data_IF_554543091103
#
_entry.id   IF_554543091103
#
_cell.length_a   1.000
_cell.length_b   1.000
_cell.length_c   1.000
_cell.angle_alpha   90.00
_cell.angle_beta   90.00
_cell.angle_gamma   90.00
#
_symmetry.space_group_name_H-M   'P 1'
#
loop_
_entity.id
_entity.type
_entity.pdbx_description
1 polymer ?
#
# COMPACT_ATOMS: atom_id res chain seq x y z
N UNK A 1 -21.49 -29.37 -24.10
CA UNK A 1 -21.82 -30.80 -25.07
C UNK A 1 -21.07 -32.05 -25.35
N UNK A 2 -20.97 -33.28 -24.94
CA UNK A 2 -19.87 -33.76 -24.63
C UNK A 2 -20.42 -35.29 -25.10
N UNK A 3 -20.04 -35.97 -26.19
CA UNK A 3 -20.94 -36.87 -26.39
C UNK A 3 -19.81 -37.96 -25.55
N UNK A 4 -20.70 -38.95 -24.65
CA UNK A 4 -20.20 -39.59 -23.66
C UNK A 4 -20.38 -41.39 -25.26
N UNK A 5 -19.60 -42.05 -25.46
CA UNK A 5 -19.16 -42.99 -26.13
C UNK A 5 -19.48 -44.20 -25.43
N UNK A 6 -20.08 -45.64 -25.26
CA UNK A 6 -20.67 -46.19 -24.54
C UNK A 6 -19.81 -47.30 -24.10
N UNK A 7 -18.82 -46.90 -23.81
CA UNK A 7 -17.81 -48.13 -23.57
C UNK A 7 -16.89 -47.78 -22.36
N UNK A 8 -17.34 -47.17 -20.77
CA UNK A 8 -16.40 -47.65 -20.00
C UNK A 8 -17.40 -48.04 -18.79
N UNK A 9 -17.16 -49.49 -18.60
CA UNK A 9 -17.77 -50.34 -17.48
C UNK A 9 -17.32 -49.63 -16.27
N UNK A 10 -17.99 -48.85 -15.35
CA UNK A 10 -17.40 -49.01 -13.84
C UNK A 10 -17.85 -47.66 -13.38
N UNK A 11 -18.24 -46.41 -14.61
CA UNK A 11 -18.50 -45.45 -13.85
C UNK A 11 -19.50 -44.76 -13.34
N UNK A 12 -19.89 -44.37 -12.04
CA UNK A 12 -20.97 -44.24 -11.28
C UNK A 12 -21.91 -43.24 -12.02
N UNK A 13 -22.69 -43.53 -12.89
CA UNK A 13 -23.59 -42.01 -13.51
C UNK A 13 -23.77 -41.13 -11.84
N UNK A 14 -24.42 -41.26 -10.91
CA UNK A 14 -24.51 -40.48 -9.59
C UNK A 14 -24.13 -40.07 -9.39
N UNK A 15 -22.13 -40.32 -9.28
CA UNK A 15 -21.22 -39.86 -8.73
C UNK A 15 -20.62 -38.44 -9.70
N UNK A 16 -20.61 -38.79 -11.31
CA UNK A 16 -20.43 -37.83 -12.07
C UNK A 16 -21.50 -36.58 -12.30
N UNK A 17 -22.83 -36.97 -11.99
CA UNK A 17 -23.66 -35.83 -12.05
C UNK A 17 -24.12 -35.08 -10.85
N UNK A 18 -23.20 -36.06 -9.85
CA UNK A 18 -23.89 -34.84 -8.70
C UNK A 18 -21.98 -33.85 -8.65
N UNK A 19 -20.79 -34.38 -9.33
CA UNK A 19 -19.82 -33.68 -9.76
C UNK A 19 -20.11 -32.35 -10.40
N UNK A 20 -20.51 -32.76 -11.56
CA UNK A 20 -20.91 -31.49 -12.33
C UNK A 20 -21.86 -30.31 -11.96
N UNK A 21 -23.11 -31.19 -11.18
CA UNK A 21 -23.40 -30.43 -10.24
C UNK A 21 -23.13 -29.20 -9.24
N UNK A 22 -22.12 -29.95 -8.40
CA UNK A 22 -21.57 -29.32 -7.54
C UNK A 22 -20.27 -28.45 -8.07
N UNK A 23 -19.60 -28.67 -8.94
CA UNK A 23 -18.92 -27.78 -10.20
C UNK A 23 -19.85 -26.48 -10.98
N UNK A 24 -20.97 -26.94 -11.28
CA UNK A 24 -22.09 -25.43 -11.68
C UNK A 24 -22.61 -24.67 -10.38
N UNK A 25 -22.52 -25.31 -9.24
CA UNK A 25 -22.86 -24.68 -8.10
C UNK A 25 -21.99 -23.42 -7.54
N UNK A 26 -20.51 -24.13 -7.70
CA UNK A 26 -19.61 -23.40 -7.36
C UNK A 26 -19.23 -22.35 -8.29
N UNK A 27 -19.41 -22.65 -9.92
CA UNK A 27 -19.52 -21.60 -11.03
C UNK A 27 -20.19 -20.24 -10.59
N UNK A 28 -21.57 -21.28 -10.40
CA UNK A 28 -22.69 -19.82 -9.89
C UNK A 28 -23.00 -19.08 -8.12
N UNK A 29 -21.79 -19.75 -7.65
CA UNK A 29 -21.56 -19.04 -6.11
C UNK A 29 -20.43 -18.18 -6.62
N UNK A 30 -19.54 -18.49 -7.94
CA UNK A 30 -17.90 -17.35 -7.92
C UNK A 30 -18.86 -16.48 -9.67
N UNK A 31 -19.54 -17.13 -9.90
CA UNK A 31 -20.41 -15.65 -10.90
C UNK A 31 -21.71 -14.37 -10.50
N UNK A 32 -21.94 -15.19 -9.81
CA UNK A 32 -22.89 -14.49 -8.47
C UNK A 32 -22.25 -14.21 -7.16
N UNK A 33 -20.84 -14.21 -7.21
CA UNK A 33 -19.62 -13.69 -6.43
C UNK A 33 -19.61 -12.04 -6.80
N UNK A 34 -19.13 -10.82 -6.22
CA UNK A 34 -19.24 -9.48 -6.70
C UNK A 34 -17.83 -9.37 -7.81
N UNK A 35 -18.14 -10.52 -8.71
CA UNK A 35 -17.79 -9.75 -10.38
C UNK A 35 -18.08 -8.73 -10.93
N UNK A 36 -17.66 -7.34 -10.64
CA UNK A 36 -17.95 -6.35 -11.90
C UNK A 36 -18.88 -5.34 -11.00
N UNK A 37 -18.81 -5.26 -9.47
CA UNK A 37 -19.98 -4.05 -9.09
C UNK A 37 -17.74 -3.78 -8.72
N UNK A 38 -17.09 -2.33 -9.04
CA UNK A 38 -16.05 -1.51 -8.40
C UNK A 38 -16.67 -1.84 -7.15
N UNK A 39 -16.23 -2.49 -5.63
CA UNK A 39 -16.67 -2.48 -4.67
C UNK A 39 -16.44 -1.07 -4.34
N UNK A 40 -17.00 0.33 -4.07
CA UNK A 40 -16.60 1.23 -3.50
C UNK A 40 -16.23 0.78 -2.61
N UNK A 41 -15.34 0.75 -2.43
CA UNK A 41 -14.62 0.96 -1.42
C UNK A 41 -14.73 2.60 -0.47
N UNK A 42 -15.86 2.27 0.13
CA UNK A 42 -16.68 3.66 0.86
C UNK A 42 -15.72 3.63 2.03
N UNK A 43 -14.25 4.38 1.37
CA UNK A 43 -13.03 3.71 1.78
C UNK A 43 -12.55 4.79 3.00
N UNK A 44 -13.81 5.90 3.36
CA UNK A 44 -13.86 6.47 4.68
C UNK A 44 -15.60 7.15 4.63
N UNK A 45 -15.98 6.36 5.05
CA UNK A 45 -17.62 6.58 5.71
C UNK A 45 -17.79 8.43 5.78
N UNK A 46 -18.64 8.90 5.07
CA UNK A 46 -19.01 10.29 4.91
C UNK A 46 -18.55 10.95 6.03
N UNK A 47 -18.86 10.20 7.47
CA UNK A 47 -18.04 11.05 8.87
C UNK A 47 -16.81 11.14 8.71
N UNK A 48 -16.02 11.29 7.79
CA UNK A 48 -14.47 12.02 8.04
C UNK A 48 -14.97 13.45 7.19
N UNK A 49 -15.61 13.46 6.13
CA UNK A 49 -16.34 14.39 5.77
C UNK A 49 -16.96 15.95 5.97
N UNK A 50 -17.28 15.64 7.56
CA UNK A 50 -18.46 16.56 7.98
C UNK A 50 -17.73 18.01 8.75
N UNK A 51 -15.97 18.07 8.40
CA UNK A 51 -15.22 18.48 9.61
C UNK A 51 -15.36 20.21 9.41
N UNK A 52 -16.29 20.22 8.17
CA UNK A 52 -16.30 21.96 7.21
C UNK A 52 -16.73 23.03 7.98
N UNK A 53 -17.45 23.13 9.21
CA UNK A 53 -18.76 23.74 9.48
C UNK A 53 -17.66 25.04 10.47
N UNK A 54 -17.26 26.17 9.54
CA UNK A 54 -16.42 27.19 10.28
C UNK A 54 -17.72 27.93 11.26
N UNK A 55 -17.62 27.67 11.94
CA UNK A 55 -18.03 28.50 13.80
C UNK A 55 -17.08 29.92 13.76
N UNK A 56 -17.80 31.15 14.12
CA UNK A 56 -17.09 32.27 14.55
C UNK A 56 -17.63 32.73 16.18
N UNK A 57 -16.52 33.15 16.64
CA UNK A 57 -15.66 32.51 17.90
C UNK A 57 -15.99 32.83 18.88
N UNK A 58 -15.99 32.52 20.15
CA UNK A 58 -15.49 32.58 21.22
C UNK A 58 -15.09 30.95 21.46
N UNK A 59 -13.61 30.92 21.67
CA UNK A 59 -12.88 29.46 21.95
C UNK A 59 -12.28 29.50 23.40
N UNK A 60 -12.84 30.48 24.25
CA UNK A 60 -12.36 30.28 25.46
C UNK A 60 -10.73 30.09 25.75
N UNK A 61 -10.57 29.23 26.90
CA UNK A 61 -9.38 29.24 27.05
C UNK A 61 -9.49 27.38 27.54
N UNK A 62 -10.73 26.76 27.82
CA UNK A 62 -10.83 25.66 27.79
C UNK A 62 -11.08 24.82 26.86
N UNK A 63 -10.67 23.53 26.34
CA UNK A 63 -11.13 22.42 25.44
C UNK A 63 -12.75 22.29 25.73
N UNK A 64 -13.17 22.53 26.52
CA UNK A 64 -15.22 22.03 26.60
C UNK A 64 -15.30 23.14 26.40
N UNK A 65 -14.95 24.84 25.78
CA UNK A 65 -15.48 25.41 25.48
C UNK A 65 -15.99 25.20 23.76
N UNK A 66 -14.89 24.00 23.01
CA UNK A 66 -14.98 24.08 21.78
C UNK A 66 -16.49 22.68 21.87
N UNK A 67 -17.26 22.33 22.84
CA UNK A 67 -18.30 21.39 22.89
C UNK A 67 -19.47 21.75 22.92
N UNK A 68 -19.57 23.17 23.07
CA UNK A 68 -20.14 23.87 22.22
C UNK A 68 -21.14 24.12 21.35
N UNK A 69 -19.83 24.08 20.02
CA UNK A 69 -20.39 24.06 18.91
C UNK A 69 -20.15 22.77 17.73
N UNK A 70 -19.08 22.28 18.23
CA UNK A 70 -18.41 21.28 18.15
C UNK A 70 -18.57 19.91 19.09
N UNK A 71 -19.69 19.57 19.55
CA UNK A 71 -20.09 18.53 20.58
C UNK A 71 -19.95 17.22 20.09
N UNK A 72 -19.49 16.80 19.08
CA UNK A 72 -19.35 15.66 18.11
C UNK A 72 -17.75 15.01 18.05
N UNK A 73 -16.96 16.50 17.42
CA UNK A 73 -16.16 16.07 17.27
C UNK A 73 -15.33 16.11 18.45
N UNK A 74 -15.65 17.20 19.70
CA UNK A 74 -15.01 16.85 21.08
C UNK A 74 -15.60 15.98 21.68
N UNK A 75 -16.88 15.31 21.57
CA UNK A 75 -17.27 13.79 22.17
C UNK A 75 -16.19 12.95 21.64
N UNK A 76 -15.62 12.57 20.41
CA UNK A 76 -15.15 12.14 19.73
C UNK A 76 -13.53 11.82 20.23
N UNK A 77 -13.20 13.27 20.65
CA UNK A 77 -11.75 13.39 21.05
C UNK A 77 -11.74 13.24 22.65
N UNK A 78 -12.53 13.55 23.46
CA UNK A 78 -12.35 13.20 24.73
C UNK A 78 -11.95 11.38 25.01
N UNK A 79 -12.47 11.02 24.13
CA UNK A 79 -12.90 9.38 23.95
C UNK A 79 -11.12 9.04 23.81
N UNK A 80 -10.40 9.42 23.15
CA UNK A 80 -8.60 9.22 22.65
C UNK A 80 -8.19 9.23 23.53
N UNK A 81 -6.69 8.48 23.31
CA UNK A 81 -5.33 8.37 24.11
C UNK A 81 -5.06 10.24 23.97
N UNK A 82 -5.07 11.18 22.99
CA UNK A 82 -4.59 12.08 23.19
C UNK A 82 -5.02 12.99 24.31
N UNK A 83 -6.63 12.76 24.17
CA UNK A 83 -7.40 13.59 25.81
C UNK A 83 -7.50 12.59 27.05
N UNK A 84 -6.96 11.56 26.72
CA UNK A 84 -6.93 11.28 28.06
C UNK A 84 -5.33 10.66 28.38
N UNK A 85 -4.37 10.96 27.72
CA UNK A 85 -3.08 10.60 28.32
C UNK A 85 -2.74 11.41 29.28
N UNK A 86 -3.10 12.49 29.69
CA UNK A 86 -2.87 12.85 31.21
C UNK A 86 -3.93 13.22 31.89
N UNK A 87 -3.99 12.79 32.76
CA UNK A 87 -5.16 12.79 33.84
C UNK A 87 -4.63 13.09 35.61
N UNK A 88 -5.35 13.78 36.44
CA UNK A 88 -4.55 14.37 37.38
C UNK A 88 -5.94 13.99 38.78
N UNK A 89 -5.30 13.71 39.89
CA UNK A 89 -6.39 13.31 40.84
C UNK A 89 -6.09 14.87 41.90
N UNK A 90 -5.54 15.93 41.62
CA UNK A 90 -5.12 16.62 42.19
C UNK A 90 -3.88 16.72 43.25
N UNK A 91 -3.42 15.30 43.61
CA UNK A 91 -1.59 14.89 44.06
C UNK A 91 -1.37 14.15 43.16
N UNK A 92 -1.40 13.48 42.42
CA UNK A 92 -0.88 13.14 41.31
C UNK A 92 -1.35 13.28 39.72
N UNK A 93 -0.08 13.54 38.73
CA UNK A 93 -0.27 13.20 37.22
C UNK A 93 0.02 11.98 37.20
N UNK A 94 -1.07 11.50 36.19
CA UNK A 94 -0.82 9.86 35.24
C UNK A 94 -0.44 10.24 34.09
N UNK A 95 0.60 9.68 32.90
CA UNK A 95 0.91 10.27 31.93
C UNK A 95 0.85 8.50 31.02
N UNK A 96 -0.55 8.38 30.39
CA UNK A 96 -0.82 7.39 30.00
C UNK A 96 -0.76 5.88 31.22
N UNK A 97 -0.95 5.02 31.05
CA UNK A 97 -0.54 3.62 31.91
C UNK A 97 1.04 3.60 32.30
N UNK A 98 2.02 4.53 31.83
CA UNK A 98 3.47 4.39 32.05
C UNK A 98 4.02 4.58 32.94
N UNK A 99 3.63 6.01 33.62
CA UNK A 99 4.12 6.87 34.37
C UNK A 99 3.26 7.96 35.32
N UNK A 100 3.46 7.58 36.57
CA UNK A 100 1.96 8.61 37.85
C UNK A 100 3.51 8.96 39.06
N UNK A 101 3.30 10.63 38.62
CA UNK A 101 4.37 11.30 40.12
C UNK A 101 3.47 11.90 40.49
N UNK A 102 4.02 12.52 41.55
CA UNK A 102 2.97 14.04 42.25
C UNK A 102 2.79 14.97 41.38
N UNK A 103 2.10 16.00 41.78
CA UNK A 103 1.77 17.30 41.08
C UNK A 103 3.12 18.25 41.45
N UNK A 104 4.08 18.21 42.28
CA UNK A 104 5.01 18.85 43.06
C UNK A 104 6.45 18.57 42.20
N UNK A 105 6.16 17.28 41.12
CA UNK A 105 7.15 16.59 40.46
C UNK A 105 6.89 16.91 38.94
N UNK A 106 5.67 17.40 38.47
CA UNK A 106 5.00 17.75 37.30
C UNK A 106 5.98 19.06 37.00
N UNK A 107 6.93 19.09 36.67
CA UNK A 107 7.63 20.28 36.45
C UNK A 107 7.19 21.10 34.94
N UNK A 108 8.52 22.33 34.67
CA UNK A 108 8.41 22.60 33.05
C UNK A 108 8.99 21.73 32.18
N UNK A 109 9.84 20.76 32.13
CA UNK A 109 10.42 19.57 31.70
C UNK A 109 9.16 18.96 31.15
N UNK A 110 8.52 17.65 32.40
CA UNK A 110 7.58 17.46 32.07
C UNK A 110 6.28 18.01 31.09
N UNK A 111 5.94 19.35 31.42
CA UNK A 111 5.08 19.79 30.38
C UNK A 111 5.09 20.34 29.30
N UNK A 112 6.41 20.56 29.22
CA UNK A 112 6.93 21.08 27.52
C UNK A 112 6.64 20.11 26.41
N UNK A 113 6.07 18.66 27.16
CA UNK A 113 6.56 17.67 26.00
C UNK A 113 4.53 16.80 26.08
N UNK A 114 3.68 17.14 27.83
CA UNK A 114 2.61 16.47 27.92
C UNK A 114 1.88 18.15 28.17
N UNK A 115 2.00 19.16 27.61
CA UNK A 115 0.66 20.59 27.79
C UNK A 115 0.62 21.01 26.74
N UNK A 116 -0.51 21.05 25.77
CA UNK A 116 -0.82 22.04 25.03
C UNK A 116 -0.41 23.66 24.92
N UNK A 117 0.19 24.11 23.92
CA UNK A 117 0.50 25.73 24.19
C UNK A 117 1.53 25.74 24.90
N UNK A 118 2.80 24.55 24.99
CA UNK A 118 3.70 25.03 25.90
C UNK A 118 4.76 26.60 25.25
N UNK A 119 4.95 27.52 26.50
CA UNK A 119 6.15 28.39 25.59
C UNK A 119 7.23 28.51 26.62
N UNK A 120 8.55 28.18 25.37
CA UNK A 120 9.34 27.97 25.84
C UNK A 120 9.93 29.20 26.60
N UNK A 121 9.82 30.67 26.10
CA UNK A 121 10.27 31.48 26.59
C UNK A 121 9.52 32.24 27.76
N UNK A 122 8.68 31.99 28.24
CA UNK A 122 7.82 31.87 29.42
C UNK A 122 8.04 30.96 30.93
N UNK A 123 8.10 29.33 29.80
CA UNK A 123 7.97 28.45 30.92
C UNK A 123 6.96 27.40 31.22
N UNK A 124 5.89 28.22 30.85
CA UNK A 124 4.17 28.10 31.39
C UNK A 124 3.65 28.10 30.11
N UNK A 125 2.69 27.04 30.23
CA UNK A 125 1.68 26.86 28.58
C UNK A 125 0.82 27.83 28.80
N UNK A 126 0.56 28.45 27.18
CA UNK A 126 -0.34 29.41 27.35
C UNK A 126 -1.96 29.20 27.57
N UNK A 127 -2.30 27.91 27.71
CA UNK A 127 -3.25 27.40 28.69
C UNK A 127 -3.34 26.57 30.06
N UNK A 128 -4.76 26.89 30.77
CA UNK A 128 -4.32 26.07 31.83
C UNK A 128 -4.75 24.68 32.12
N UNK A 129 -4.69 23.95 31.00
CA UNK A 129 -4.87 22.75 30.12
C UNK A 129 -3.85 21.62 30.30
N UNK A 130 -3.90 20.64 31.47
CA UNK A 130 -2.89 19.66 31.09
C UNK A 130 -3.36 18.57 30.14
N UNK A 131 -2.61 18.54 29.49
CA UNK A 131 -2.85 17.26 28.26
C UNK A 131 -2.17 17.53 26.54
N UNK A 132 -2.71 16.91 25.95
CA UNK A 132 -3.70 17.43 24.45
C UNK A 132 -4.18 18.03 24.16
N UNK A 133 -4.77 18.86 23.80
CA UNK A 133 -6.32 19.66 23.75
C UNK A 133 -6.46 19.66 22.06
N UNK A 134 -7.50 20.97 22.06
CA UNK A 134 -7.61 21.09 20.50
C UNK A 134 -6.68 22.54 19.70
N UNK A 135 -6.22 22.86 20.94
CA UNK A 135 -5.27 24.27 20.72
C UNK A 135 -3.97 23.50 20.00
N UNK A 136 -3.61 21.87 20.13
CA UNK A 136 -2.10 21.84 19.64
C UNK A 136 -2.27 21.29 18.11
N UNK A 137 -3.28 21.21 17.32
CA UNK A 137 -3.48 21.35 15.91
C UNK A 137 -4.24 22.82 15.36
N UNK A 138 -4.81 23.35 16.31
CA UNK A 138 -5.76 24.46 16.21
C UNK A 138 -5.11 25.51 16.85
N UNK A 139 -4.81 27.06 15.91
CA UNK A 139 -3.77 28.20 16.44
C UNK A 139 -4.95 29.25 16.74
N UNK A 140 -5.89 28.56 17.29
CA UNK A 140 -6.65 29.42 17.94
C UNK A 140 -8.19 29.96 16.74
N UNK A 141 -7.75 29.53 15.71
CA UNK A 141 -8.65 29.78 14.55
C UNK A 141 -9.32 28.52 13.97
N UNK A 142 -10.40 28.09 13.81
CA UNK A 142 -11.02 26.93 13.49
C UNK A 142 -10.43 26.31 11.80
N UNK A 143 -9.26 26.88 11.86
CA UNK A 143 -8.22 26.30 10.45
C UNK A 143 -7.36 24.82 11.19
N UNK A 144 -7.17 23.88 10.99
CA UNK A 144 -6.77 22.26 11.15
C UNK A 144 -5.27 22.91 10.75
N UNK A 145 -4.46 22.83 11.28
CA UNK A 145 -2.82 22.40 11.00
C UNK A 145 -2.51 21.14 10.46
N UNK A 146 -2.54 20.98 9.25
CA UNK A 146 -2.13 19.29 9.02
C UNK A 146 -0.99 19.13 8.49
N UNK A 147 -0.13 19.72 9.16
CA UNK A 147 1.52 19.49 8.75
C UNK A 147 2.42 18.66 9.95
N UNK A 148 2.88 17.91 9.78
CA UNK A 148 3.45 17.05 10.54
C UNK A 148 4.58 17.91 11.78
N UNK A 149 4.58 19.13 11.46
CA UNK A 149 5.14 19.93 12.25
C UNK A 149 4.57 20.34 13.90
N UNK A 150 3.28 19.88 13.40
CA UNK A 150 1.94 20.60 14.42
C UNK A 150 2.04 19.37 15.46
N UNK A 151 2.53 17.87 14.92
CA UNK A 151 2.78 16.77 16.02
C UNK A 151 4.24 16.54 16.49
N UNK A 152 5.16 17.32 15.26
CA UNK A 152 6.49 17.42 16.20
C UNK A 152 6.60 17.45 17.22
N UNK A 153 6.09 18.64 17.66
CA UNK A 153 5.88 19.30 19.23
C UNK A 153 5.92 17.96 20.43
N UNK A 154 5.39 17.01 20.54
CA UNK A 154 5.26 16.09 20.99
C UNK A 154 5.71 14.64 20.75
N UNK A 155 5.77 14.49 19.54
CA UNK A 155 6.44 13.87 18.68
C UNK A 155 8.10 13.18 18.55
N UNK A 156 9.18 14.40 18.80
CA UNK A 156 9.91 14.93 18.51
C UNK A 156 11.04 13.76 19.46
N UNK A 157 10.29 12.98 20.24
CA UNK A 157 11.27 12.27 21.54
C UNK A 157 12.95 12.70 21.61
N UNK A 158 13.18 12.50 22.75
CA UNK A 158 14.41 12.20 23.50
C UNK A 158 14.51 11.26 24.76
N UNK A 159 15.76 10.21 24.46
CA UNK A 159 15.72 9.32 25.84
C UNK A 159 14.40 8.51 25.74
N UNK A 160 13.36 7.89 26.78
CA UNK A 160 12.24 7.28 27.00
C UNK A 160 11.44 7.51 25.96
N UNK A 161 10.99 8.83 24.93
CA UNK A 161 9.75 9.07 24.34
C UNK A 161 10.43 8.39 22.88
N UNK A 162 9.15 8.46 21.98
CA UNK A 162 9.25 7.94 20.77
C UNK A 162 10.04 8.89 19.79
N UNK A 163 11.03 8.32 18.59
CA UNK A 163 11.08 9.10 17.41
C UNK A 163 9.98 8.67 16.21
N UNK A 164 8.81 9.00 17.07
CA UNK A 164 7.55 8.88 15.26
C UNK A 164 7.85 10.09 14.83
N UNK A 165 8.11 10.99 15.12
CA UNK A 165 8.51 12.15 13.76
C UNK A 165 9.52 11.97 13.11
N UNK A 166 10.52 11.77 13.79
CA UNK A 166 11.86 11.95 13.03
C UNK A 166 11.83 10.82 11.75
N UNK A 167 11.51 9.40 12.21
CA UNK A 167 11.36 8.58 11.36
C UNK A 167 10.49 8.95 10.31
N UNK A 168 8.95 9.31 10.24
CA UNK A 168 8.08 10.02 9.82
C UNK A 168 8.71 11.25 8.42
N UNK A 169 9.54 12.19 9.55
CA UNK A 169 10.12 13.16 8.36
C UNK A 169 11.43 12.24 7.39
N UNK A 170 12.03 11.42 7.95
CA UNK A 170 13.04 10.68 7.17
C UNK A 170 12.26 9.69 6.16
N UNK A 171 11.09 9.68 6.18
CA UNK A 171 9.91 8.50 5.46
C UNK A 171 9.39 9.46 3.81
N UNK A 172 9.26 8.45 2.70
CA UNK A 172 8.75 8.99 1.89
C UNK A 172 7.76 9.84 1.60
N UNK A 173 6.68 9.34 2.76
CA UNK A 173 5.73 10.20 2.82
C UNK A 173 5.45 11.34 3.38
N UNK A 174 6.50 11.68 3.89
CA UNK A 174 7.15 13.44 4.19
C UNK A 174 7.27 14.19 3.24
N UNK A 175 8.11 13.31 2.04
CA UNK A 175 8.62 13.90 0.65
C UNK A 175 7.26 14.10 -0.03
N UNK A 176 6.52 13.36 -0.15
CA UNK A 176 5.53 12.73 -0.56
C UNK A 176 5.09 13.88 -1.87
N UNK A 177 4.80 15.44 -1.46
CA UNK A 177 4.46 16.10 -2.39
C UNK A 177 5.58 16.68 -2.70
N UNK A 178 6.77 16.96 -2.64
CA UNK A 178 7.87 17.54 -2.84
C UNK A 178 7.85 16.51 -4.04
N UNK A 179 8.21 15.20 -4.28
CA UNK A 179 8.11 14.24 -5.57
C UNK A 179 7.11 14.45 -6.22
N UNK A 180 5.76 14.73 -5.91
CA UNK A 180 4.41 14.60 -6.87
C UNK A 180 4.91 16.23 -7.82
N UNK A 181 5.29 17.44 -6.94
CA UNK A 181 5.35 18.49 -7.83
C UNK A 181 6.73 18.45 -8.33
N UNK A 182 7.70 17.45 -8.23
CA UNK A 182 9.18 17.44 -9.24
C UNK A 182 8.26 16.36 -10.53
N UNK A 183 7.43 15.62 -10.64
CA UNK A 183 7.10 14.57 -11.54
C UNK A 183 6.49 15.46 -12.67
N UNK A 184 6.92 15.04 -14.04
CA UNK A 184 6.46 15.23 -14.98
C UNK A 184 4.54 15.40 -14.98
N UNK A 185 4.24 14.24 -14.65
CA UNK A 185 2.72 13.70 -14.99
C UNK A 185 1.77 14.09 -13.26
N UNK A 186 2.60 15.48 -12.62
CA UNK A 186 1.74 15.41 -11.39
C UNK A 186 -0.16 16.26 -11.68
N UNK A 187 -0.60 15.26 -11.54
CA UNK A 187 -2.13 15.92 -11.37
C UNK A 187 -2.65 15.80 -9.92
N UNK A 188 -4.08 16.43 -10.22
CA UNK A 188 -5.17 16.42 -8.66
C UNK A 188 -5.76 14.81 -8.81
N UNK A 189 -5.43 14.13 -9.48
CA UNK A 189 -5.83 12.42 -9.22
C UNK A 189 -4.69 11.97 -8.36
N UNK A 190 -3.33 12.56 -8.14
CA UNK A 190 -2.22 12.11 -7.03
C UNK A 190 -2.42 12.68 -6.06
N UNK A 191 -3.48 13.59 -5.88
CA UNK A 191 -2.97 14.73 -4.65
C UNK A 191 -4.13 13.68 -3.06
N UNK A 192 -4.69 12.83 -4.08
CA UNK A 192 -5.87 11.81 -2.94
C UNK A 192 -5.03 11.13 -1.70
N UNK A 193 -3.66 10.49 -2.43
CA UNK A 193 -2.58 9.66 -1.91
C UNK A 193 -1.32 10.07 -1.52
N UNK A 194 -0.91 11.81 -2.22
CA UNK A 194 0.29 12.12 -2.12
C UNK A 194 0.31 14.01 -1.02
N UNK A 195 -0.37 13.76 -0.63
CA UNK A 195 -1.51 15.14 0.40
C UNK A 195 -2.41 14.42 1.69
N UNK A 196 -1.92 14.99 2.54
CA UNK A 196 -2.97 14.92 3.78
C UNK A 196 -4.42 15.23 3.48
N UNK A 197 -4.39 17.12 2.70
CA UNK A 197 -5.83 17.53 2.93
C UNK A 197 -6.63 16.34 1.56
N UNK A 198 -5.61 16.32 1.15
CA UNK A 198 -6.40 14.67 -0.60
C UNK A 198 -7.11 14.04 0.41
N UNK A 199 -6.64 13.12 1.23
CA UNK A 199 -6.40 11.50 1.77
C UNK A 199 -7.75 11.87 2.23
N UNK A 200 -8.13 12.97 3.00
CA UNK A 200 -8.71 13.51 4.41
C UNK A 200 -10.27 14.00 3.85
N UNK A 201 -10.26 14.80 2.79
CA UNK A 201 -10.81 15.00 1.47
C UNK A 201 -10.85 14.33 0.45
N UNK A 202 -11.78 13.45 0.13
CA UNK A 202 -11.60 12.33 -1.06
C UNK A 202 -12.91 12.67 -2.05
N UNK A 203 -13.21 14.13 -1.62
CA UNK A 203 -14.67 14.83 -2.80
C UNK A 203 -13.55 15.68 -3.48
N UNK A 204 -12.61 16.68 -2.88
CA UNK A 204 -11.81 17.49 -3.03
C UNK A 204 -10.97 17.48 -4.19
N UNK A 205 -11.11 18.60 -5.24
CA UNK A 205 -10.30 18.27 -5.90
C UNK A 205 -9.01 19.39 -6.10
N UNK A 206 -7.88 18.84 -5.91
CA UNK A 206 -6.55 19.97 -5.52
C UNK A 206 -5.69 20.07 -6.07
N UNK A 207 -5.15 21.32 -6.36
CA UNK A 207 -3.91 21.08 -7.71
C UNK A 207 -2.66 21.07 -6.51
N UNK A 208 -1.83 20.29 -7.31
CA UNK A 208 -0.16 19.86 -6.57
C UNK A 208 0.32 21.12 -6.79
N UNK A 209 0.62 22.33 -7.17
CA UNK A 209 1.04 23.19 -7.22
C UNK A 209 0.35 24.35 -6.17
N UNK A 210 -0.77 23.81 -5.13
CA UNK A 210 -1.35 24.86 -3.98
C UNK A 210 -0.54 24.14 -2.90
N UNK A 211 0.37 25.30 -2.69
CA UNK A 211 1.10 25.98 -1.82
C UNK A 211 0.65 25.73 -0.23
N UNK A 212 -0.98 25.46 -0.15
CA UNK A 212 -1.05 25.15 1.38
C UNK A 212 -0.78 23.83 1.85
N UNK A 213 -1.42 23.06 0.71
CA UNK A 213 -1.35 21.60 0.76
C UNK A 213 -0.17 20.94 1.73
N UNK A 214 0.40 19.98 2.21
CA UNK A 214 0.70 19.21 2.99
C UNK A 214 1.19 17.70 2.30
N UNK A 215 2.20 17.46 2.58
CA UNK A 215 2.82 16.12 2.15
C UNK A 215 1.76 15.07 3.08
N UNK A 216 2.05 13.80 2.86
CA UNK A 216 1.17 12.72 3.99
C UNK A 216 1.53 13.12 4.70
N UNK A 217 0.83 13.39 6.18
CA UNK A 217 1.54 13.72 7.49
C UNK A 217 0.79 12.84 8.72
N UNK A 218 0.98 13.28 9.88
CA UNK A 218 0.18 12.30 10.79
C UNK A 218 -1.44 12.20 10.35
N UNK A 219 -2.11 13.50 10.51
CA UNK A 219 -3.21 13.03 10.41
C UNK A 219 -3.80 12.61 9.17
N UNK A 220 -3.33 12.06 8.19
CA UNK A 220 -3.85 11.50 6.89
C UNK A 220 -3.85 9.96 7.50
N UNK A 221 -2.92 9.84 8.22
CA UNK A 221 -3.18 7.96 8.88
C UNK A 221 -4.54 8.02 10.00
N UNK A 222 -3.75 9.13 10.64
CA UNK A 222 -4.92 9.13 12.09
C UNK A 222 -5.46 10.23 12.30
N UNK A 223 -6.98 9.65 13.09
CA UNK A 223 -8.02 10.38 13.47
C UNK A 223 -8.02 10.75 15.05
N UNK A 224 -8.35 11.90 15.40
CA UNK A 224 -8.72 12.66 16.47
C UNK A 224 -9.84 13.16 16.50
N UNK A 225 -10.85 12.96 15.51
CA UNK A 225 -12.14 14.01 15.35
C UNK A 225 -12.75 12.68 15.24
N UNK A 226 -12.35 11.68 14.39
CA UNK A 226 -13.24 10.56 13.83
C UNK A 226 -13.94 9.71 15.08
N UNK A 227 -15.22 8.60 14.63
CA UNK A 227 -15.42 7.59 15.85
C UNK A 227 -14.62 6.80 15.61
N UNK A 228 -13.63 6.14 14.74
CA UNK A 228 -12.02 5.66 14.84
C UNK A 228 -11.39 5.83 15.91
N UNK A 229 -11.28 6.95 16.14
CA UNK A 229 -10.07 7.74 17.19
C UNK A 229 -10.33 6.92 18.65
N UNK A 230 -12.29 7.07 18.61
CA UNK A 230 -12.08 6.56 20.15
C UNK A 230 -12.03 5.22 20.13
N UNK A 231 -12.50 4.21 18.95
CA UNK A 231 -12.32 2.54 19.40
C UNK A 231 -11.43 2.05 19.08
N UNK A 232 -10.52 2.59 18.38
CA UNK A 232 -9.18 2.09 18.24
C UNK A 232 -7.70 2.36 18.80
N UNK A 233 -6.81 1.88 19.72
CA UNK A 233 -5.62 2.35 20.60
C UNK A 233 -4.92 2.88 19.83
N UNK A 234 -4.78 2.91 18.29
CA UNK A 234 -3.32 3.39 17.46
C UNK A 234 -4.08 4.82 17.17
N UNK A 235 -5.69 4.87 17.01
CA UNK A 235 -6.03 6.24 16.33
C UNK A 235 -6.54 6.53 14.91
N UNK A 236 -6.04 5.20 13.98
CA UNK A 236 -5.91 5.27 12.24
C UNK A 236 -7.94 5.16 11.92
N UNK A 237 -7.45 6.01 10.36
CA UNK A 237 -8.70 6.11 9.85
C UNK A 237 -9.07 4.84 8.97
N UNK A 238 -8.89 3.61 9.81
CA UNK A 238 -9.10 2.43 9.30
C UNK A 238 -9.61 1.33 10.22
N UNK A 239 -10.11 0.08 9.82
CA UNK A 239 -10.58 -0.57 10.61
C UNK A 239 -8.91 -1.51 11.59
N UNK A 240 -7.70 -1.58 10.53
CA UNK A 240 -6.85 -1.73 10.90
C UNK A 240 -5.52 -1.34 9.82
N UNK A 241 -4.32 -1.57 10.22
CA UNK A 241 -3.64 -0.60 9.11
C UNK A 241 -3.21 -1.00 8.13
N UNK A 242 -3.24 -2.31 7.89
CA UNK A 242 -3.26 -2.88 6.05
C UNK A 242 -4.65 -1.57 5.29
N UNK A 243 -5.91 -1.70 5.76
CA UNK A 243 -6.64 -1.26 5.23
C UNK A 243 -6.70 0.15 5.21
N UNK A 244 -6.21 0.82 5.95
CA UNK A 244 -5.78 2.18 5.66
C UNK A 244 -4.16 2.47 4.69
N UNK A 245 -3.37 1.49 4.52
CA UNK A 245 -2.51 1.62 3.34
C UNK A 245 -3.27 1.48 1.91
N UNK A 246 -4.29 1.13 1.85
CA UNK A 246 -5.22 0.06 1.06
C UNK A 246 -5.92 0.95 0.45
N UNK A 247 -6.02 2.53 1.33
CA UNK A 247 -6.65 3.60 0.93
C UNK A 247 -6.04 4.52 -0.61
N UNK A 248 -4.57 3.44 -0.20
CA UNK A 248 -3.97 4.82 -1.09
C UNK A 248 -2.53 3.80 -1.88
N UNK A 249 -2.47 2.59 -1.79
CA UNK A 249 -1.54 1.47 -2.55
C UNK A 249 -2.79 0.50 -3.24
N UNK A 250 -3.54 1.25 -4.18
CA UNK A 250 -4.26 0.69 -4.63
C UNK A 250 -4.31 1.07 -6.09
N UNK A 251 -5.01 0.34 -7.23
CA UNK A 251 -4.89 0.44 -8.95
C UNK A 251 -3.87 0.32 -9.44
N UNK A 252 -3.71 0.43 -11.17
CA UNK A 252 -2.55 0.48 -11.60
C UNK A 252 -1.29 0.25 -11.40
N UNK A 253 -1.10 2.02 -10.40
CA UNK A 253 -0.29 2.48 -10.38
C UNK A 253 0.75 2.43 -9.04
N UNK A 254 0.40 1.72 -8.46
CA UNK A 254 1.32 1.03 -6.81
C UNK A 254 0.00 -0.01 -6.20
N UNK A 255 -0.50 -0.80 -6.86
CA UNK A 255 -1.02 -1.70 -6.48
C UNK A 255 -0.71 -2.68 -5.73
N UNK A 256 -0.11 -2.18 -4.30
CA UNK A 256 0.58 -3.18 -3.45
C UNK A 256 -0.25 -3.74 -2.44
N UNK A 257 -1.50 -2.97 -2.01
CA UNK A 257 -2.71 -3.39 -1.24
C UNK A 257 -3.00 -4.87 -1.92
N UNK A 258 -3.54 -4.28 -3.60
CA UNK A 258 -4.10 -5.43 -4.04
C UNK A 258 -3.49 -6.81 -4.54
N UNK A 259 -2.11 -6.58 -4.60
CA UNK A 259 -1.16 -7.82 -4.77
C UNK A 259 -0.74 -8.18 -3.74
N UNK A 260 -0.62 -7.69 -2.51
CA UNK A 260 -0.98 -8.22 -1.26
C UNK A 260 -2.23 -9.70 -0.80
N UNK A 261 -3.36 -8.92 -1.10
CA UNK A 261 -4.22 -9.56 -0.47
C UNK A 261 -4.39 -10.65 -1.23
N UNK A 262 -4.59 -11.94 -0.42
CA UNK A 262 -4.69 -13.40 -0.83
C UNK A 262 -3.21 -13.85 -1.15
N UNK A 263 -2.51 -13.08 -0.66
CA UNK A 263 -0.82 -13.32 -0.70
C UNK A 263 -1.08 -14.26 1.06
N UNK A 264 0.64 -15.16 1.03
CA UNK A 264 0.57 -15.91 1.97
C UNK A 264 0.90 -14.94 3.55
N UNK A 265 1.06 -14.07 3.27
CA UNK A 265 1.05 -13.56 4.68
C UNK A 265 -0.41 -12.67 5.11
N UNK A 266 -0.86 -12.01 4.17
CA UNK A 266 -2.34 -11.60 4.22
C UNK A 266 -3.11 -12.77 5.06
N UNK A 267 -2.82 -13.93 4.08
CA UNK A 267 -3.88 -15.14 4.78
C UNK A 267 -3.16 -15.54 6.00
N UNK A 268 -2.37 -15.07 6.20
CA UNK A 268 -1.68 -15.73 7.78
C UNK A 268 -1.94 -14.40 8.70
N UNK A 269 -2.48 -13.50 8.23
CA UNK A 269 -2.97 -12.29 9.33
C UNK A 269 -1.80 -11.55 9.63
N UNK A 270 -1.01 -11.58 9.00
CA UNK A 270 0.00 -10.48 9.42
C UNK A 270 -0.47 -8.87 8.23
N UNK A 271 -0.51 -7.92 9.05
CA UNK A 271 -0.57 -6.41 8.17
C UNK A 271 0.89 -6.30 7.78
N UNK A 272 0.57 -4.93 7.01
CA UNK A 272 1.72 -4.10 6.24
C UNK A 272 2.51 -3.55 7.08
N UNK A 273 2.30 -3.14 8.23
CA UNK A 273 2.84 -2.85 9.10
C UNK A 273 3.75 -3.49 10.10
N UNK A 274 3.35 -4.79 9.87
CA UNK A 274 4.33 -5.51 10.73
C UNK A 274 5.29 -5.70 10.18
N UNK A 275 5.74 -5.93 8.58
CA UNK A 275 6.91 -5.60 7.99
C UNK A 275 7.42 -4.28 7.63
N UNK A 276 6.41 -3.31 7.08
CA UNK A 276 6.89 -2.43 6.86
C UNK A 276 7.15 -1.09 7.58
N UNK A 277 6.34 -0.94 9.46
CA UNK A 277 6.87 -0.31 10.40
C UNK A 277 6.79 -1.21 12.20
N UNK A 278 7.87 -2.46 11.93
CA UNK A 278 7.99 -2.96 12.60
C UNK A 278 8.72 -2.49 14.17
N UNK A 279 8.56 -3.12 14.76
CA UNK A 279 9.19 -2.73 15.73
C UNK A 279 10.35 -2.15 16.61
N UNK A 280 11.39 -0.82 16.63
CA UNK A 280 12.32 -0.97 17.19
C UNK A 280 12.81 -1.40 18.81
N UNK A 281 11.73 -1.76 19.34
CA UNK A 281 12.49 -1.87 21.05
C UNK A 281 11.17 -3.03 20.84
N UNK A 282 11.25 -4.24 21.26
CA UNK A 282 10.72 -5.55 21.03
C UNK A 282 10.35 -5.65 22.43
N UNK A 283 9.18 -5.62 23.04
CA UNK A 283 9.00 -5.73 24.38
C UNK A 283 8.12 -5.10 25.42
N UNK A 284 8.64 -4.06 25.50
CA UNK A 284 8.42 -2.94 26.78
C UNK A 284 7.34 -1.89 26.26
N UNK A 285 7.57 -1.16 25.04
CA UNK A 285 6.80 -0.44 24.64
C UNK A 285 6.91 -0.38 23.09
N UNK A 286 6.58 -1.29 22.47
CA UNK A 286 6.54 -1.23 21.03
C UNK A 286 6.36 -0.34 20.32
N UNK A 287 7.29 0.55 19.62
CA UNK A 287 7.22 1.46 18.89
C UNK A 287 7.29 1.28 17.45
N UNK A 288 6.38 1.69 16.70
CA UNK A 288 6.27 1.38 15.51
C UNK A 288 7.14 2.32 14.58
N UNK A 289 8.36 1.49 13.74
CA UNK A 289 8.91 2.62 13.10
C UNK A 289 7.79 3.13 11.91
N UNK A 290 8.13 4.82 11.43
CA UNK A 290 6.97 5.70 11.12
C UNK A 290 7.95 5.72 9.37
N UNK A 291 9.39 5.24 9.34
CA UNK A 291 9.77 5.49 8.03
C UNK A 291 8.89 3.91 7.19
N UNK A 292 8.40 3.64 7.27
CA UNK A 292 7.77 2.62 6.64
C UNK A 292 8.35 1.86 5.49
N UNK A 293 9.69 2.05 6.05
CA UNK A 293 11.14 1.23 4.90
C UNK A 293 11.22 0.05 5.27
N UNK A 294 11.02 -1.08 4.87
CA UNK A 294 11.46 -2.45 5.04
C UNK A 294 12.71 -2.80 5.99
N UNK A 295 13.26 -3.30 6.75
CA UNK A 295 14.19 -4.19 7.40
C UNK A 295 14.00 -5.16 7.14
N UNK A 296 14.33 -6.40 5.78
CA UNK A 296 14.28 -7.50 6.20
C UNK A 296 14.82 -8.14 7.56
N UNK A 297 15.98 -7.92 8.17
CA UNK A 297 16.73 -8.79 9.12
C UNK A 297 15.64 -8.47 10.06
N UNK A 298 15.45 -7.46 10.22
CA UNK A 298 14.39 -6.57 11.43
C UNK A 298 13.03 -7.52 11.55
N UNK A 299 12.53 -6.94 10.05
CA UNK A 299 10.86 -7.46 10.23
C UNK A 299 11.21 -9.02 10.08
N UNK A 300 11.85 -9.47 9.40
CA UNK A 300 11.65 -11.19 9.53
C UNK A 300 12.14 -11.70 10.72
N UNK A 301 13.06 -11.06 11.29
CA UNK A 301 13.41 -11.33 12.92
C UNK A 301 12.67 -11.03 13.95
N UNK A 302 11.43 -10.11 14.21
CA UNK A 302 10.85 -9.04 15.31
C UNK A 302 10.08 -10.64 15.65
N UNK A 303 9.12 -11.42 15.53
CA UNK A 303 8.86 -12.31 15.68
C UNK A 303 9.45 -13.70 15.80
N UNK A 304 9.74 -13.92 17.12
CA UNK A 304 10.40 -15.01 18.04
C UNK A 304 8.92 -16.15 17.34
N UNK A 305 8.04 -15.69 16.81
CA UNK A 305 6.39 -16.87 16.55
C UNK A 305 6.50 -16.90 14.81
N UNK A 306 7.34 -15.74 13.82
CA UNK A 306 6.66 -16.26 13.04
C UNK A 306 8.18 -16.64 12.00
N UNK A 307 9.06 -16.60 12.23
CA UNK A 307 10.37 -17.01 11.26
C UNK A 307 11.67 -17.35 12.43
N UNK A 308 10.77 -17.82 13.23
CA UNK A 308 11.93 -18.42 14.11
C UNK A 308 12.70 -19.83 13.99
N UNK A 309 14.18 -19.51 13.84
CA UNK A 309 14.95 -21.01 13.44
C UNK A 309 15.19 -20.61 11.58
N UNK A 310 14.50 -19.67 11.10
CA UNK A 310 14.17 -20.29 9.75
C UNK A 310 14.68 -18.50 9.00
N UNK A 311 15.16 -17.53 9.74
CA UNK A 311 15.31 -16.14 9.01
C UNK A 311 16.38 -16.26 7.93
N UNK A 312 17.35 -17.00 8.44
CA UNK A 312 17.98 -16.78 7.12
C UNK A 312 17.54 -17.59 5.83
N UNK A 313 16.77 -18.54 6.13
CA UNK A 313 15.85 -19.27 4.83
C UNK A 313 15.21 -18.25 4.22
N UNK A 314 14.10 -17.70 5.49
CA UNK A 314 13.03 -16.72 4.91
C UNK A 314 13.88 -15.50 4.22
N UNK A 315 14.85 -14.89 4.24
CA UNK A 315 15.77 -14.06 3.49
C UNK A 315 16.34 -14.20 2.41
N UNK A 316 16.80 -15.44 2.29
CA UNK A 316 17.21 -16.28 1.00
C UNK A 316 16.09 -16.37 0.02
N UNK A 317 14.87 -16.66 0.69
CA UNK A 317 13.56 -16.92 -0.16
C UNK A 317 13.31 -15.46 -0.90
N UNK A 318 13.11 -14.41 0.08
CA UNK A 318 13.01 -13.38 -0.49
C UNK A 318 14.12 -12.51 -1.78
N UNK A 319 15.16 -12.95 -1.16
CA UNK A 319 16.23 -12.68 -2.40
C UNK A 319 16.24 -13.34 -3.79
N UNK A 320 15.74 -14.74 -3.70
CA UNK A 320 15.13 -15.85 -4.71
C UNK A 320 13.97 -15.06 -5.41
N UNK A 321 13.24 -14.78 -4.60
CA UNK A 321 11.72 -14.15 -5.65
C UNK A 321 11.79 -13.04 -5.94
N UNK A 322 12.88 -11.96 -5.21
CA UNK A 322 13.01 -10.66 -6.38
C UNK A 322 14.06 -10.79 -7.52
N UNK A 323 14.79 -11.67 -7.03
CA UNK A 323 15.80 -11.92 -8.53
C UNK A 323 15.56 -12.18 -9.79
N UNK A 324 14.23 -13.66 -9.10
CA UNK A 324 13.43 -14.34 -10.41
C UNK A 324 12.49 -13.20 -11.29
N UNK A 325 12.27 -12.45 -10.27
CA UNK A 325 11.17 -11.35 -10.59
C UNK A 325 12.00 -10.15 -11.44
N UNK A 326 12.70 -9.80 -11.09
CA UNK A 326 13.91 -8.56 -12.19
C UNK A 326 14.17 -9.39 -13.16
N UNK A 327 15.04 -10.65 -13.17
CA UNK A 327 15.51 -11.42 -14.53
C UNK A 327 13.86 -11.97 -15.46
N UNK A 328 13.10 -12.05 -14.57
CA UNK A 328 12.09 -12.16 -15.55
C UNK A 328 11.04 -11.05 -16.82
N UNK A 329 11.23 -9.99 -15.28
CA UNK A 329 10.80 -8.61 -16.18
C UNK A 329 11.72 -7.79 -17.23
N UNK A 330 12.88 -8.19 -16.92
CA UNK A 330 14.48 -7.48 -17.74
C UNK A 330 13.96 -7.91 -19.19
N UNK A 331 14.08 -9.62 -19.09
CA UNK A 331 13.68 -10.31 -20.11
C UNK A 331 12.27 -10.15 -21.25
N UNK A 332 11.28 -9.63 -20.41
CA UNK A 332 10.12 -10.06 -21.41
C UNK A 332 10.16 -7.95 -21.78
N UNK A 333 10.49 -7.20 -20.80
CA UNK A 333 10.36 -5.94 -21.44
C UNK A 333 11.61 -5.55 -23.00
N UNK A 334 12.63 -6.61 -22.26
CA UNK A 334 13.77 -6.07 -23.50
C UNK A 334 13.53 -6.97 -24.98
N UNK A 335 12.36 -8.22 -24.83
CA UNK A 335 11.93 -8.51 -25.93
C UNK A 335 10.86 -8.02 -26.87
N UNK A 336 9.92 -7.49 -25.89
CA UNK A 336 8.66 -6.51 -26.10
C UNK A 336 9.58 -5.53 -26.86
N UNK A 337 10.23 -4.71 -26.21
CA UNK A 337 10.63 -3.08 -26.97
C UNK A 337 11.03 -3.89 -28.75
N UNK A 338 12.00 -4.93 -28.30
CA UNK A 338 12.51 -5.15 -29.88
C UNK A 338 11.99 -5.85 -30.59
N UNK A 339 10.83 -6.53 -30.49
CA UNK A 339 9.86 -6.64 -31.31
C UNK A 339 8.99 -5.66 -31.70
N UNK A 340 8.56 -4.29 -30.84
CA UNK A 340 7.52 -3.55 -31.46
C UNK A 340 8.79 -2.72 -32.60
N UNK A 341 9.75 -2.68 -32.66
CA UNK A 341 10.64 -2.06 -33.19
C UNK A 341 10.39 -2.76 -34.75
N UNK A 342 11.00 -4.27 -34.74
CA UNK A 342 10.17 -5.12 -35.66
C UNK A 342 8.88 -4.56 -36.33
N UNK A 343 7.65 -4.46 -35.58
CA UNK A 343 6.34 -4.46 -35.73
C UNK A 343 6.30 -2.92 -36.70
N UNK A 344 7.32 -2.15 -35.95
CA UNK A 344 7.18 -0.70 -36.46
C UNK A 344 7.94 -0.35 -37.83
N UNK A 345 8.81 -1.60 -37.97
CA UNK A 345 9.75 -1.20 -39.35
C UNK A 345 8.95 -2.01 -40.37
N UNK A 346 7.99 -2.77 -40.08
CA UNK A 346 7.13 -3.49 -40.85
C UNK A 346 6.08 -2.30 -41.40
N UNK A 347 5.52 -1.68 -40.44
CA UNK A 347 4.83 -0.49 -40.48
C UNK A 347 5.11 0.35 -41.66
N UNK A 348 6.25 0.42 -41.76
CA UNK A 348 6.77 1.59 -42.40
C UNK A 348 6.95 1.45 -43.68
N UNK A 349 6.76 0.13 -44.69
CA UNK A 349 6.84 -0.29 -45.51
C UNK A 349 5.87 -0.08 -46.51
N UNK A 350 5.94 0.05 -47.88
CA UNK A 350 4.49 0.60 -48.86
C UNK A 350 2.90 -0.79 -48.82
N UNK A 351 3.83 -1.65 -48.91
CA UNK A 351 2.78 -3.24 -48.51
C UNK A 351 2.42 -3.39 -47.52
N UNK A 352 2.35 -2.34 -45.93
CA UNK A 352 2.18 -3.07 -44.58
C UNK A 352 0.69 -2.95 -44.25
N UNK A 353 -0.16 -4.24 -43.65
CA UNK A 353 -0.81 -4.33 -43.19
C UNK A 353 -1.05 -3.54 -42.15
N UNK A 354 -2.06 -2.43 -41.96
CA UNK A 354 -2.14 -1.72 -40.70
C UNK A 354 -2.95 -1.97 -39.81
N UNK A 355 -3.78 -3.36 -40.12
CA UNK A 355 -4.80 -3.54 -39.02
C UNK A 355 -4.09 -5.00 -38.82
N UNK A 356 -3.23 -5.92 -39.57
CA UNK A 356 -2.01 -6.42 -37.99
C UNK A 356 -1.35 -6.01 -37.29
N UNK A 357 -0.69 -4.76 -37.70
CA UNK A 357 0.00 -4.07 -37.43
C UNK A 357 -0.34 -3.12 -36.11
N UNK A 358 -1.65 -3.00 -35.92
CA UNK A 358 -2.10 -2.46 -35.23
C UNK A 358 -2.45 -3.59 -34.13
N UNK A 359 -3.20 -4.54 -34.41
CA UNK A 359 -3.61 -5.51 -33.85
C UNK A 359 -2.54 -6.21 -33.29
N UNK A 360 -1.22 -6.61 -33.61
CA UNK A 360 -0.24 -6.97 -33.10
C UNK A 360 0.24 -5.45 -31.65
N UNK A 361 0.61 -4.70 -32.02
CA UNK A 361 0.45 -4.11 -30.85
C UNK A 361 -0.25 -3.87 -29.79
N UNK A 362 -1.15 -3.72 -29.89
CA UNK A 362 -2.22 -3.72 -28.85
C UNK A 362 -2.15 -5.14 -28.01
N UNK A 363 -1.81 -6.09 -28.38
CA UNK A 363 -1.44 -7.43 -27.85
C UNK A 363 -0.33 -6.99 -26.86
N UNK A 364 0.53 -6.70 -27.87
CA UNK A 364 2.18 -6.45 -26.90
C UNK A 364 1.71 -5.07 -25.97
N UNK A 365 1.04 -4.47 -25.94
CA UNK A 365 0.95 -3.27 -24.64
C UNK A 365 -0.14 -3.75 -24.18
N UNK A 366 -0.96 -4.59 -24.42
CA UNK A 366 -2.02 -5.19 -23.06
C UNK A 366 -0.88 -6.46 -22.20
N UNK A 367 -0.42 -6.87 -22.77
CA UNK A 367 0.91 -7.87 -22.08
C UNK A 367 1.68 -7.49 -21.78
N UNK A 368 2.07 -6.15 -21.58
CA UNK A 368 3.54 -5.27 -20.82
C UNK A 368 2.17 -5.01 -20.17
N UNK A 369 1.46 -4.42 -19.99
CA UNK A 369 0.85 -3.98 -19.24
C UNK A 369 0.42 -4.49 -18.13
N UNK A 370 0.55 -5.46 -17.99
CA UNK A 370 0.49 -6.89 -16.94
C UNK A 370 2.00 -6.44 -16.30
N UNK A 371 3.00 -6.69 -16.71
CA UNK A 371 4.21 -6.79 -16.37
C UNK A 371 4.53 -4.77 -15.59
N UNK A 372 4.40 -4.36 -15.88
CA UNK A 372 4.00 -2.64 -15.44
C UNK A 372 3.61 -2.86 -14.18
N UNK A 373 1.95 -3.94 -14.24
CA UNK A 373 0.90 -3.42 -13.14
C UNK A 373 2.40 -4.24 -11.97
N UNK A 374 2.21 -5.72 -12.18
CA UNK A 374 3.21 -6.26 -11.05
C UNK A 374 4.51 -5.28 -10.90
N UNK A 375 5.29 -4.63 -11.71
CA UNK A 375 6.42 -3.97 -11.28
C UNK A 375 6.12 -2.56 -10.32
N UNK A 376 4.57 -2.56 -10.86
CA UNK A 376 4.42 -1.12 -9.39
C UNK A 376 3.88 -1.29 -8.48
N UNK A 377 3.61 -2.68 -7.92
CA UNK A 377 3.70 -3.16 -6.76
C UNK A 377 4.81 -2.54 -5.88
N UNK A 378 6.16 -2.83 -6.84
CA UNK A 378 7.71 -2.33 -5.83
C UNK A 378 8.32 -3.70 -5.10
N UNK A 379 7.13 -4.34 -4.42
CA UNK A 379 7.86 -5.73 -3.84
C UNK A 379 8.31 -6.66 -4.27
N UNK A 380 8.87 -6.61 -5.88
CA UNK A 380 8.92 -7.58 -6.54
C UNK A 380 9.02 -8.71 -6.61
N UNK A 381 7.76 -8.92 -6.61
CA UNK A 381 6.63 -10.35 -6.82
C UNK A 381 6.44 -10.87 -5.25
N UNK A 382 7.34 -10.20 -3.99
CA UNK A 382 7.01 -10.93 -2.92
C UNK A 382 5.84 -11.16 -2.20
N UNK A 383 4.84 -10.00 -1.97
CA UNK A 383 3.42 -9.93 -1.69
C UNK A 383 2.54 -10.99 -1.50
N UNK A 384 2.45 -11.60 -3.34
CA UNK A 384 1.84 -12.55 -3.60
C UNK A 384 2.93 -13.15 -5.19
N UNK A 385 3.84 -14.12 -4.44
CA UNK A 385 4.80 -14.78 -5.38
C UNK A 385 3.72 -15.57 -6.47
N UNK A 386 3.04 -16.62 -6.16
CA UNK A 386 1.99 -17.53 -7.10
C UNK A 386 1.46 -16.91 -7.61
N UNK A 387 0.25 -15.75 -7.66
CA UNK A 387 -0.14 -15.11 -8.34
C UNK A 387 0.71 -14.08 -9.52
N UNK A 388 1.47 -13.42 -8.93
CA UNK A 388 2.44 -12.56 -9.74
C UNK A 388 3.16 -13.17 -10.53
N UNK A 389 3.66 -14.44 -10.60
CA UNK A 389 4.52 -15.41 -11.42
C UNK A 389 3.40 -15.67 -12.36
N UNK A 390 2.30 -16.25 -11.92
CA UNK A 390 1.62 -16.97 -12.91
C UNK A 390 0.98 -15.97 -14.44
N UNK A 391 0.42 -14.68 -13.46
CA UNK A 391 0.39 -13.49 -14.34
C UNK A 391 1.27 -13.20 -15.00
N UNK A 392 2.50 -12.79 -14.79
CA UNK A 392 3.78 -12.55 -15.77
C UNK A 392 3.91 -13.34 -16.68
N UNK A 393 3.86 -14.65 -16.66
CA UNK A 393 4.10 -15.37 -17.07
C UNK A 393 2.98 -16.11 -18.28
N UNK A 394 2.10 -15.38 -18.14
CA UNK A 394 0.66 -15.69 -18.98
C UNK A 394 0.55 -14.37 -19.85
N UNK A 395 0.96 -13.35 -19.53
CA UNK A 395 1.20 -12.06 -20.47
C UNK A 395 2.17 -12.34 -21.04
N UNK A 396 4.12 -12.98 -20.74
CA UNK A 396 4.75 -13.03 -21.37
C UNK A 396 4.16 -14.81 -22.19
N UNK A 397 3.31 -15.14 -22.14
CA UNK A 397 2.79 -16.67 -23.33
C UNK A 397 2.22 -15.63 -24.56
N UNK A 398 1.10 -14.38 -24.00
CA UNK A 398 0.21 -13.67 -24.30
C UNK A 398 1.05 -12.49 -25.74
N UNK A 399 2.32 -12.28 -25.36
CA UNK A 399 3.19 -11.60 -26.38
C UNK A 399 3.65 -12.73 -27.39
N UNK A 400 4.18 -13.57 -27.12
CA UNK A 400 4.39 -14.62 -27.87
C UNK A 400 3.75 -15.03 -28.54
N UNK A 401 2.32 -15.24 -28.42
CA UNK A 401 1.05 -15.18 -29.56
C UNK A 401 1.04 -14.20 -30.35
N UNK A 402 1.14 -13.18 -30.35
CA UNK A 402 1.48 -11.86 -30.55
C UNK A 402 2.37 -12.45 -31.63
N UNK A 403 3.74 -12.59 -31.41
CA UNK A 403 4.77 -12.70 -32.52
C UNK A 403 4.16 -13.38 -33.59
N UNK A 404 3.47 -14.69 -32.94
CA UNK A 404 3.20 -15.82 -33.53
C UNK A 404 1.96 -15.32 -34.72
N UNK A 405 1.09 -14.91 -34.54
CA UNK A 405 0.11 -14.14 -35.19
C UNK A 405 0.83 -13.17 -36.22
N UNK A 406 1.65 -12.14 -35.59
CA UNK A 406 2.49 -11.44 -36.67
C UNK A 406 3.06 -12.11 -38.14
N UNK A 407 3.78 -12.89 -37.91
CA UNK A 407 4.45 -14.06 -39.04
C UNK A 407 3.42 -14.98 -39.42
N UNK A 408 2.70 -15.48 -38.76
CA UNK A 408 1.91 -16.33 -39.66
C UNK A 408 0.66 -15.18 -40.79
N UNK A 409 0.84 -13.78 -40.43
CA UNK A 409 -0.56 -13.01 -41.13
C UNK A 409 0.53 -11.75 -42.13
N UNK A 410 1.72 -11.78 -41.53
CA UNK A 410 2.74 -11.20 -42.65
C UNK A 410 2.74 -11.74 -43.96
N UNK A 411 2.48 -10.85 -45.15
CA UNK A 411 2.76 -11.31 -46.31
C UNK A 411 4.12 -12.12 -46.57
N UNK A 412 3.71 -13.20 -47.13
CA UNK A 412 5.26 -14.19 -47.86
C UNK A 412 5.95 -13.16 -47.69
N UNK A 413 6.96 -13.36 -47.13
CA UNK A 413 8.31 -12.66 -47.16
C UNK A 413 9.32 -12.30 -48.46
N UNK A 414 8.92 -11.12 -49.37
CA UNK A 414 10.37 -10.35 -49.13
C UNK A 414 11.30 -10.36 -48.21
N UNK A 415 12.10 -11.04 -47.72
CA UNK A 415 13.02 -11.34 -46.67
C UNK A 415 13.41 -10.27 -47.30
N UNK A 416 13.84 -8.83 -46.53
CA UNK A 416 15.04 -7.56 -46.99
C UNK A 416 16.04 -8.27 -46.60
N UNK A 417 17.16 -9.12 -47.33
CA UNK A 417 18.23 -10.14 -47.20
C UNK A 417 19.05 -8.68 -46.04
N UNK A 418 19.39 -8.79 -44.75
CA UNK A 418 20.06 -7.95 -44.11
C UNK A 418 20.99 -7.57 -44.46
N UNK A 419 20.98 -6.23 -44.70
CA UNK A 419 22.34 -5.35 -44.94
C UNK A 419 23.53 -5.55 -43.70
N UNK A 420 23.94 -6.45 -44.23
CA UNK A 420 25.55 -6.53 -43.30
C UNK A 420 25.70 -5.76 -42.27
N UNK A 421 25.26 -6.11 -41.06
CA UNK A 421 25.65 -5.79 -39.51
C UNK A 421 25.58 -5.95 -38.49
N UNK A 422 24.34 -6.71 -38.38
CA UNK A 422 23.55 -7.22 -37.28
C UNK A 422 23.69 -8.53 -37.47
N UNK A 423 24.18 -9.22 -36.04
CA UNK A 423 24.24 -10.89 -36.24
C UNK A 423 22.60 -11.47 -35.58
N UNK A 424 22.08 -11.94 -36.83
CA UNK A 424 21.06 -12.41 -36.61
C UNK A 424 20.80 -13.75 -35.79
N UNK A 425 21.22 -13.67 -34.53
CA UNK A 425 21.01 -14.64 -34.09
C UNK A 425 19.89 -15.85 -34.00
N UNK A 426 19.81 -16.08 -35.19
CA UNK A 426 18.73 -17.47 -35.72
C UNK A 426 18.42 -18.36 -34.48
N UNK A 427 18.48 -18.13 -33.48
CA UNK A 427 17.71 -19.08 -32.59
C UNK A 427 16.75 -18.59 -32.22
N UNK A 428 15.98 -19.00 -33.22
CA UNK A 428 14.50 -19.45 -32.86
C UNK A 428 14.62 -20.86 -31.43
N UNK A 429 14.91 -19.67 -30.12
CA UNK A 429 14.38 -20.48 -28.88
C UNK A 429 12.96 -20.99 -28.77
N UNK A 430 12.73 -22.35 -29.50
CA UNK A 430 11.69 -22.75 -28.75
C UNK A 430 12.18 -22.45 -27.27
N UNK A 431 11.50 -21.69 -26.76
CA UNK A 431 11.08 -21.69 -25.18
C UNK A 431 11.31 -22.34 -24.72
N UNK A 432 12.76 -22.91 -23.72
CA UNK A 432 13.17 -23.76 -22.71
C UNK A 432 13.20 -22.68 -21.96
N UNK A 433 12.58 -21.37 -22.05
CA UNK A 433 12.79 -20.04 -20.59
C UNK A 433 11.30 -20.57 -19.75
N UNK A 434 10.24 -21.68 -20.05
CA UNK A 434 9.35 -21.65 -19.64
C UNK A 434 9.85 -23.21 -18.29
N UNK A 435 10.95 -23.72 -18.88
CA UNK A 435 11.68 -24.49 -17.94
C UNK A 435 12.37 -23.86 -17.05
N UNK A 436 12.64 -22.63 -16.69
CA UNK A 436 13.31 -21.43 -15.74
C UNK A 436 12.85 -21.89 -14.34
N UNK A 437 11.63 -20.94 -15.04
CA UNK A 437 10.66 -20.58 -14.23
C UNK A 437 9.43 -22.10 -13.30
N UNK A 438 9.59 -22.80 -14.63
CA UNK A 438 8.75 -23.82 -13.79
C UNK A 438 9.54 -25.00 -13.14
N UNK A 439 10.92 -24.53 -13.25
CA UNK A 439 12.27 -25.23 -12.16
C UNK A 439 12.12 -25.09 -10.94
N UNK A 440 12.08 -23.63 -11.07
CA UNK A 440 12.05 -22.62 -9.39
C UNK A 440 10.48 -23.01 -9.04
N UNK A 441 9.51 -22.71 -9.48
CA UNK A 441 7.85 -23.20 -8.82
C UNK A 441 7.92 -24.36 -8.77
N UNK A 442 8.57 -25.68 -9.09
CA UNK A 442 8.50 -26.61 -8.91
C UNK A 442 9.49 -27.12 -8.09
N UNK A 443 11.01 -26.57 -7.80
CA UNK A 443 11.50 -26.51 -6.76
C UNK A 443 11.67 -25.68 -5.31
N UNK A 444 10.57 -25.22 -5.44
CA UNK A 444 10.31 -24.06 -4.33
C UNK A 444 8.54 -25.19 -3.83
N UNK A 445 8.36 -25.53 -4.70
CA UNK A 445 7.02 -26.70 -4.05
C UNK A 445 7.51 -27.92 -3.43
N UNK A 446 8.62 -28.12 -4.32
CA UNK A 446 9.13 -30.03 -3.92
C UNK A 446 9.94 -29.78 -2.60
N UNK A 447 10.92 -28.85 -2.48
CA UNK A 447 11.69 -28.61 -1.27
C UNK A 447 10.50 -27.94 -0.19
N UNK A 448 9.80 -27.39 -0.25
CA UNK A 448 8.40 -27.13 0.76
C UNK A 448 7.83 -28.29 1.40
N UNK A 449 7.65 -28.93 0.24
CA UNK A 449 7.17 -30.67 0.49
C UNK A 449 7.76 -31.89 1.40
N UNK A 450 9.40 -31.28 1.54
CA UNK A 450 10.44 -32.81 1.58
C UNK A 450 10.87 -31.57 3.24
N UNK A 451 10.64 -30.94 3.78
CA UNK A 451 10.75 -30.74 5.04
C UNK A 451 9.97 -30.38 6.27
N UNK A 452 8.68 -31.07 6.08
CA UNK A 452 7.65 -31.00 6.97
C UNK A 452 7.27 -32.46 7.23
#
# INVERSE_FOLDING_TARGET
MVYYTEVTPGVNKRRVAGYYLFLCLIGFAILLGPTGSGIPINLIGNEAHSDGVLATPNFGTDPSDCSVCHADEYGNWTGTGHATHITTNGTHVSIGSHYTTTVAFFNASCSKCHTSGWDNSTGTPAYDALGVNCFACHDGTPTVDYSGDACATCHTGSGEHPYQYQQWSDSAHANSLTDLRTSSHAGSSCTHCMTTEGFIDQEGTFDPADVSLNSVSCPACHSVHGNWSAVGPAMIRAVNASELCGLCHVGSHHPSYTVWIGGPHNLAGVECIDCHGYDLTPGLSAFLNHTFAVDPDIACGQADECHNGTVEWALNQLEEINSAFEELIEDFETQAAAFEVIVMAYNATADADYTLVSDVLDMVDEAVEVAHYYGYDGSEGFHDPPETFEAVNEAFRDFLDAKAYFYENMPDPVVPTPTTGVPVDSTLIIVGGAAGGIVVGLLLGVLVGRRR
#
